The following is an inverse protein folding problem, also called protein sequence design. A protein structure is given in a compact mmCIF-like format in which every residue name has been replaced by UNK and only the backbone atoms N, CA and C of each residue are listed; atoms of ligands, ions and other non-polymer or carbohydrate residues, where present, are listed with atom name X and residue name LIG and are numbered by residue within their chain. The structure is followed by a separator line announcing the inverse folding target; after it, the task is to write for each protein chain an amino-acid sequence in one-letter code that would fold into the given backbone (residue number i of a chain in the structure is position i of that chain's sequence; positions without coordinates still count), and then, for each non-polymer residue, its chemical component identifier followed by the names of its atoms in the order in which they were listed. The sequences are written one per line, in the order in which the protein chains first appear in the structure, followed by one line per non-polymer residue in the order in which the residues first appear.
data_IF_434522745069
#
_entry.id   IF_434522745069
#
_cell.length_a   1.000
_cell.length_b   1.000
_cell.length_c   1.000
_cell.angle_alpha   90.00
_cell.angle_beta   90.00
_cell.angle_gamma   90.00
#
_symmetry.space_group_name_H-M   'P 1'
#
loop_
_entity.id
_entity.type
_entity.pdbx_description
1 polymer ?
#
# COMPACT_ATOMS: atom_id res chain seq x y z
N UNK A 1 -3.41 -14.54 23.60
CA UNK A 1 -2.37 -15.06 22.10
C UNK A 1 -3.35 -14.13 21.13
N UNK A 2 -4.57 -14.33 20.82
CA UNK A 2 -5.10 -13.69 19.70
C UNK A 2 -5.35 -12.75 19.83
N UNK A 3 -5.09 -11.76 21.21
CA UNK A 3 -5.41 -10.61 21.23
C UNK A 3 -4.43 -9.84 20.60
N UNK A 4 -2.99 -10.50 20.95
CA UNK A 4 -1.51 -9.79 20.36
C UNK A 4 -1.84 -9.96 19.36
N UNK A 5 -2.18 -10.68 18.16
CA UNK A 5 -2.56 -10.98 16.85
C UNK A 5 -3.43 -9.91 16.14
N UNK A 6 -4.42 -9.64 17.04
CA UNK A 6 -5.56 -8.83 16.66
C UNK A 6 -5.02 -7.37 16.85
N UNK A 7 -3.82 -7.28 17.87
CA UNK A 7 -3.74 -5.86 17.84
C UNK A 7 -2.60 -5.59 16.57
N UNK A 8 -1.95 -6.06 16.15
CA UNK A 8 -0.93 -6.47 14.98
C UNK A 8 -1.94 -6.21 13.61
N UNK A 9 -3.03 -7.13 13.26
CA UNK A 9 -3.37 -6.46 12.42
C UNK A 9 -3.86 -4.72 12.36
N UNK A 10 -4.85 -4.86 13.49
CA UNK A 10 -5.22 -3.09 14.00
C UNK A 10 -4.23 -2.17 13.82
N UNK A 11 -2.65 -2.54 13.95
CA UNK A 11 -1.51 -1.46 14.03
C UNK A 11 -1.18 -1.20 12.60
N UNK A 12 -1.31 -2.76 11.88
CA UNK A 12 -0.86 -2.54 10.60
C UNK A 12 -2.32 -1.73 9.95
N UNK A 13 -3.12 -2.08 9.98
CA UNK A 13 -4.41 -1.50 9.23
C UNK A 13 -4.15 0.41 9.42
N UNK A 14 -3.82 0.54 10.39
CA UNK A 14 -3.94 2.18 11.18
C UNK A 14 -2.46 2.18 10.61
N UNK A 15 -1.77 2.04 10.40
CA UNK A 15 -0.82 2.22 9.78
C UNK A 15 -0.81 2.61 8.15
N UNK A 16 -1.28 1.61 7.51
CA UNK A 16 -1.69 2.16 6.16
C UNK A 16 -2.42 3.48 5.98
N UNK A 17 -3.46 3.03 6.43
CA UNK A 17 -4.50 4.69 6.63
C UNK A 17 -3.90 5.73 6.84
N UNK A 18 -2.95 6.06 7.87
CA UNK A 18 -1.69 7.28 7.90
C UNK A 18 -1.27 7.25 6.89
N UNK A 19 -0.51 6.77 6.29
CA UNK A 19 0.35 6.57 5.53
C UNK A 19 -0.08 7.10 4.09
N UNK A 20 -1.46 6.29 3.86
CA UNK A 20 -2.24 7.08 2.39
C UNK A 20 -2.60 8.55 3.29
N UNK A 21 -2.84 8.75 4.00
CA UNK A 21 -3.62 10.20 4.41
C UNK A 21 -2.19 11.41 4.29
N UNK A 22 -0.94 10.75 4.66
CA UNK A 22 0.40 11.44 5.02
C UNK A 22 0.49 12.06 3.24
N UNK A 23 0.98 10.51 2.52
CA UNK A 23 1.27 10.85 1.10
C UNK A 23 0.75 10.70 0.11
N UNK A 24 -0.63 10.58 0.76
CA UNK A 24 -1.67 10.75 -0.73
C UNK A 24 -2.75 11.63 -0.43
N UNK A 25 -2.92 12.41 1.16
CA UNK A 25 -4.01 13.04 0.81
C UNK A 25 -5.18 12.41 1.31
N UNK A 26 -5.43 11.04 0.98
CA UNK A 26 -6.82 10.19 0.97
C UNK A 26 -7.40 9.96 2.69
N UNK A 27 -8.18 10.31 2.67
CA UNK A 27 -8.70 9.77 4.15
C UNK A 27 -9.34 8.20 3.79
N UNK A 28 -8.78 7.45 4.17
CA UNK A 28 -8.65 5.78 4.08
C UNK A 28 -10.03 5.47 4.90
N UNK A 29 -11.07 5.11 4.40
CA UNK A 29 -12.26 4.87 5.72
C UNK A 29 -12.30 3.00 5.14
N UNK A 30 -13.50 2.41 6.04
CA UNK A 30 -13.36 1.06 5.75
C UNK A 30 -13.43 1.01 3.98
N UNK A 31 -14.16 1.91 3.80
CA UNK A 31 -14.52 1.38 1.89
C UNK A 31 -13.26 1.58 1.08
N UNK A 32 -12.77 2.46 1.38
CA UNK A 32 -11.18 2.69 0.36
C UNK A 32 -10.09 1.72 1.06
N UNK A 33 -9.87 1.26 2.32
CA UNK A 33 -9.25 0.32 2.46
C UNK A 33 -9.54 -1.29 1.80
N UNK A 34 -10.78 -1.57 2.16
CA UNK A 34 -11.11 -2.98 1.41
C UNK A 34 -11.40 -2.88 -0.15
N UNK A 35 -11.55 -1.90 -0.97
CA UNK A 35 -11.23 -1.46 -2.27
C UNK A 35 -10.17 -2.01 -2.48
N UNK A 36 -8.74 -1.26 -1.95
CA UNK A 36 -7.57 -1.16 -2.70
C UNK A 36 -7.28 -2.68 -1.67
N UNK A 37 -7.19 -3.30 -0.95
CA UNK A 37 -6.90 -4.76 -0.57
C UNK A 37 -7.70 -5.98 -1.42
N UNK A 38 -8.95 -5.60 -1.99
CA UNK A 38 -9.58 -6.52 -2.90
C UNK A 38 -8.88 -6.21 -4.02
N UNK A 39 -8.27 -4.99 -4.70
CA UNK A 39 -8.05 -5.35 -5.88
C UNK A 39 -6.25 -5.98 -5.72
N UNK A 40 -5.56 -5.87 -4.67
CA UNK A 40 -4.63 -6.64 -4.48
C UNK A 40 -5.21 -8.35 -4.70
N UNK A 41 -5.82 -8.93 -3.64
CA UNK A 41 -6.24 -10.27 -3.51
C UNK A 41 -6.53 -10.32 -4.56
N UNK A 42 -7.55 -9.42 -5.47
CA UNK A 42 -8.14 -10.86 -6.75
C UNK A 42 -7.32 -10.43 -7.94
N UNK A 43 -5.95 -10.32 -7.86
CA UNK A 43 -5.03 -9.89 -9.32
C UNK A 43 -5.50 -8.95 -10.37
N UNK A 44 -6.41 -7.55 -9.81
CA UNK A 44 -6.55 -6.94 -10.76
C UNK A 44 -5.71 -5.43 -10.11
N UNK A 45 -4.78 -5.87 -9.46
CA UNK A 45 -3.35 -4.66 -9.43
C UNK A 45 -2.28 -5.19 -10.22
N UNK A 46 -1.32 -4.46 -10.39
CA UNK A 46 0.13 -4.78 -10.83
C UNK A 46 1.03 -5.01 -9.37
N UNK A 47 1.53 -6.35 -10.29
CA UNK A 47 2.64 -6.83 -9.35
C UNK A 47 3.61 -6.33 -9.44
N UNK A 48 4.11 -5.40 -9.00
CA UNK A 48 5.81 -4.93 -9.16
C UNK A 48 7.17 -5.97 -8.71
N UNK A 49 6.81 -6.01 -7.50
CA UNK A 49 8.21 -6.84 -6.87
C UNK A 49 7.61 -7.30 -5.67
N UNK A 50 7.96 -8.77 -5.11
CA UNK A 50 8.14 -9.75 -4.57
C UNK A 50 9.31 -9.14 -2.94
N UNK A 51 9.23 -8.30 -1.98
CA UNK A 51 9.77 -7.72 -1.21
C UNK A 51 10.78 -8.71 -0.54
N UNK A 52 9.54 -9.92 -0.10
CA UNK A 52 10.09 -10.83 0.51
C UNK A 52 9.08 -12.01 0.79
N UNK A 53 9.23 -12.99 1.50
CA UNK A 53 8.29 -14.20 0.95
C UNK A 53 6.66 -13.62 1.63
N UNK A 54 6.96 -12.65 2.51
CA UNK A 54 5.35 -12.34 2.78
C UNK A 54 4.67 -11.29 2.18
N UNK A 55 6.30 -9.58 1.93
CA UNK A 55 5.46 -8.47 0.96
C UNK A 55 5.57 -8.78 0.21
N UNK A 56 4.76 -7.96 -0.97
CA UNK A 56 4.86 -7.58 -2.07
C UNK A 56 4.14 -6.39 -2.34
N UNK A 57 5.01 -5.46 -3.26
CA UNK A 57 4.66 -4.10 -3.29
C UNK A 57 3.52 -4.31 -4.61
N UNK A 58 2.61 -3.70 -4.71
CA UNK A 58 1.74 -3.53 -5.87
C UNK A 58 1.26 -2.17 -6.03
N UNK A 59 1.19 -1.80 -7.69
CA UNK A 59 0.73 -0.68 -8.09
C UNK A 59 -0.81 -0.63 -8.29
N UNK A 60 -1.76 0.21 -7.62
CA UNK A 60 -3.22 -0.24 -7.47
C UNK A 60 -3.65 1.17 -7.75
N UNK A 61 -5.41 1.31 -8.33
CA UNK A 61 -5.55 2.43 -9.12
C UNK A 61 -7.22 2.63 -7.87
N UNK A 62 -7.27 3.99 -7.29
CA UNK A 62 -8.20 4.63 -6.55
C UNK A 62 -9.08 5.09 -7.35
N UNK A 63 -10.64 4.97 -7.79
CA UNK A 63 -11.04 5.69 -9.36
C UNK A 63 -11.94 6.86 -8.37
N UNK A 64 -11.78 7.95 -9.37
CA UNK A 64 -12.46 8.78 -8.77
C UNK A 64 -13.23 9.20 -7.87
N UNK A 65 -14.68 8.45 -8.37
CA UNK A 65 -15.96 8.51 -7.99
C UNK A 65 -15.36 8.15 -6.53
N UNK A 66 -14.33 7.11 -5.81
CA UNK A 66 -14.54 6.80 -4.91
C UNK A 66 -13.27 7.30 -4.21
N UNK A 67 -12.53 8.01 -4.53
CA UNK A 67 -11.37 9.07 -3.54
C UNK A 67 -11.88 10.42 -3.65
N UNK A 68 -12.44 11.02 -4.35
CA UNK A 68 -13.03 12.10 -4.22
C UNK A 68 -13.80 12.81 -3.04
N UNK A 69 -14.54 11.62 -2.53
CA UNK A 69 -15.21 12.09 -1.20
C UNK A 69 -14.21 12.42 -0.24
N UNK A 70 -12.81 11.42 -0.07
CA UNK A 70 -12.22 11.26 0.92
C UNK A 70 -10.40 11.90 0.92
N UNK A 71 -10.39 12.78 0.10
CA UNK A 71 -9.19 13.47 -0.69
C UNK A 71 -9.33 14.77 -0.24
N UNK A 72 -8.23 15.46 0.87
CA UNK A 72 -7.73 16.21 1.35
C UNK A 72 -6.81 17.32 0.01
N UNK A 73 -5.93 17.85 1.41
CA UNK A 73 -5.44 18.86 0.52
C UNK A 73 -3.82 18.74 -0.30
N UNK A 74 -3.53 17.40 -0.11
CA UNK A 74 -2.64 17.10 -0.82
C UNK A 74 -3.20 16.95 -2.60
N UNK A 75 -2.62 17.97 -3.25
CA UNK A 75 -2.67 17.51 -4.89
C UNK A 75 -1.83 16.51 -5.29
N UNK A 76 -2.82 14.97 -5.38
CA UNK A 76 -1.92 14.15 -6.48
C UNK A 76 -2.29 14.09 -7.33
N UNK A 77 -1.28 13.37 -8.68
CA UNK A 77 -1.91 13.31 -10.41
C UNK A 77 -2.79 12.39 -10.01
N UNK A 78 -3.63 12.65 -10.95
CA UNK A 78 -4.71 11.73 -11.27
C UNK A 78 -4.88 11.25 -13.31
N UNK A 79 -5.00 9.76 -12.84
CA UNK A 79 -4.47 9.34 -14.44
C UNK A 79 -6.53 9.33 -15.24
N UNK A 80 -6.44 8.44 -15.73
CA UNK A 80 -7.74 7.88 -16.26
C UNK A 80 -8.02 7.11 -15.86
N UNK A 81 -7.61 6.06 -15.22
CA UNK A 81 -8.25 5.19 -14.20
C UNK A 81 -8.28 5.29 -12.69
N UNK A 82 -7.84 6.88 -12.56
CA UNK A 82 -7.84 7.20 -11.21
C UNK A 82 -6.59 7.28 -10.17
N UNK A 83 -6.26 7.53 -8.85
CA UNK A 83 -5.29 7.85 -8.69
C UNK A 83 -4.31 6.16 -8.41
N UNK A 84 -3.17 6.65 -8.52
CA UNK A 84 -1.87 5.72 -8.60
C UNK A 84 -2.15 5.58 -7.66
N UNK A 85 -1.14 4.50 -6.49
CA UNK A 85 -1.28 4.05 -5.51
C UNK A 85 -0.23 3.36 -4.86
N UNK A 86 1.04 3.33 -4.68
CA UNK A 86 2.04 1.93 -4.53
C UNK A 86 1.59 1.70 -3.35
N UNK A 87 1.23 0.31 -3.40
CA UNK A 87 0.88 -0.30 -1.78
C UNK A 87 1.94 -1.57 -1.45
N UNK A 88 1.83 -2.03 -0.27
CA UNK A 88 2.62 -2.88 0.18
C UNK A 88 1.75 -4.09 1.11
N UNK A 89 1.34 -4.89 0.31
CA UNK A 89 1.03 -6.13 1.42
C UNK A 89 1.65 -7.09 1.85
N UNK A 90 0.82 -7.59 2.47
CA UNK A 90 1.60 -8.57 3.82
C UNK A 90 0.34 -10.21 3.30
N UNK A 91 1.08 -10.76 2.53
CA UNK A 91 0.08 -12.30 2.31
C UNK A 91 0.19 -12.99 3.78
N UNK A 92 0.61 -12.85 4.48
CA UNK A 92 0.80 -13.71 5.88
C UNK A 92 -0.55 -13.15 6.05
N UNK A 93 -0.40 -12.10 6.47
CA UNK A 93 -1.58 -11.75 7.20
C UNK A 93 -2.78 -11.14 6.43
N UNK A 94 -2.76 -10.96 5.46
CA UNK A 94 -3.89 -10.96 4.22
C UNK A 94 -4.15 -9.23 4.36
N UNK A 95 -3.59 -8.16 5.14
CA UNK A 95 -3.46 -6.93 4.85
C UNK A 95 -2.69 -6.03 3.92
N UNK A 96 -2.98 -4.69 3.66
CA UNK A 96 -2.02 -3.85 3.23
C UNK A 96 -1.18 -3.46 4.75
N UNK A 97 -0.12 -2.97 4.10
CA UNK A 97 1.15 -2.56 5.30
C UNK A 97 1.22 -1.34 5.42
N UNK A 98 1.42 -0.69 4.06
CA UNK A 98 1.92 0.49 3.84
C UNK A 98 1.63 1.08 2.56
N UNK A 99 1.98 2.33 2.38
CA UNK A 99 1.41 3.15 1.40
C UNK A 99 3.05 4.06 0.94
N UNK A 100 3.31 3.95 -0.21
CA UNK A 100 5.11 4.30 -0.79
C UNK A 100 4.51 5.61 -1.32
N UNK A 101 5.56 6.26 -1.42
CA UNK A 101 5.10 8.16 -2.18
C UNK A 101 4.41 7.80 -3.14
N UNK A 102 3.40 8.97 -3.60
CA UNK A 102 2.96 8.99 -5.25
C UNK A 102 3.98 9.31 -6.01
N UNK A 103 5.19 10.06 -5.53
CA UNK A 103 6.36 10.61 -6.17
C UNK A 103 7.08 9.64 -6.48
N UNK A 104 7.33 8.67 -6.04
CA UNK A 104 8.25 7.66 -6.44
C UNK A 104 7.91 7.11 -8.08
N UNK A 105 8.95 6.98 -8.79
CA UNK A 105 8.63 6.09 -9.97
C UNK A 105 8.93 4.08 -9.35
N UNK A 106 8.58 3.86 -10.86
CA UNK A 106 8.92 2.10 -10.84
C UNK A 106 9.77 1.70 -10.89
N UNK A 107 11.00 2.75 -11.19
CA UNK A 107 12.36 1.97 -11.07
C UNK A 107 13.10 2.78 -10.01
N UNK A 108 12.64 3.59 -9.52
CA UNK A 108 13.09 4.37 -8.05
C UNK A 108 13.10 2.87 -6.58
N UNK A 109 11.61 3.15 -6.81
CA UNK A 109 11.25 1.84 -5.70
C UNK A 109 12.03 0.09 -6.11
N UNK A 110 12.01 -0.35 -7.51
CA UNK A 110 12.91 -1.46 -7.83
C UNK A 110 14.45 -1.21 -7.05
N UNK A 111 14.99 0.01 -7.42
CA UNK A 111 16.41 0.52 -7.08
C UNK A 111 16.48 0.47 -5.55
N UNK A 112 15.32 1.12 -5.26
CA UNK A 112 15.61 1.02 -3.60
C UNK A 112 15.83 -0.33 -2.96
N UNK A 113 14.42 -0.72 -3.02
CA UNK A 113 14.78 -2.20 -2.73
C UNK A 113 15.97 -2.94 -2.73
N UNK A 114 16.11 -2.94 -3.97
CA UNK A 114 17.62 -3.42 -4.12
C UNK A 114 18.67 -2.83 -3.51
N UNK A 115 18.61 -2.17 -3.08
CA UNK A 115 20.10 -1.65 -2.71
C UNK A 115 19.50 -1.87 -0.75
N UNK A 116 18.61 -1.50 -0.19
CA UNK A 116 17.72 -2.17 0.88
C UNK A 116 17.76 -3.50 1.18
N UNK A 117 17.60 -4.29 0.53
CA UNK A 117 17.50 -6.06 0.05
C UNK A 117 18.74 -6.54 0.25
N UNK A 118 20.15 -5.49 0.26
CA UNK A 118 21.22 -6.08 0.23
C UNK A 118 21.98 -6.46 1.91
N UNK A 119 21.32 -5.39 2.47
CA UNK A 119 21.58 -5.07 3.67
C UNK A 119 20.82 -5.42 4.83
N UNK A 120 19.78 -5.38 4.44
CA UNK A 120 18.59 -6.47 5.56
C UNK A 120 17.73 -7.80 5.42
N UNK A 121 17.96 -8.26 3.96
CA UNK A 121 17.29 -9.66 3.24
C UNK A 121 17.61 -10.71 4.75
N UNK A 122 19.02 -10.82 5.59
CA UNK A 122 19.10 -11.72 6.01
C UNK A 122 18.30 -11.07 7.46
N UNK A 123 17.51 -10.21 7.37
CA UNK A 123 16.66 -9.95 9.08
C UNK A 123 15.20 -10.45 8.53
N UNK A 124 15.24 -9.92 7.06
CA UNK A 124 13.64 -9.97 6.88
C UNK A 124 13.14 -12.01 6.46
N UNK A 125 14.39 -12.52 6.73
CA UNK A 125 13.89 -14.03 6.40
C UNK A 125 13.96 -14.52 8.19
#
# INVERSE_FOLDING_TARGET
MSKKTLDKKHSQRWHFKWKLKERYGIFCNKDVYFYLLDQVKQGKSECLLKQSNTRILHKVYLPLCISEHYQTNITVPVSPNGIKIYVVYDAARGELCTALPWYATDEELLSDYEKYHKYVRWESE
#
